data_IF_013310361340
#
_entry.id   IF_013310361340
#
_cell.length_a   1.000
_cell.length_b   1.000
_cell.length_c   1.000
_cell.angle_alpha   90.00
_cell.angle_beta   90.00
_cell.angle_gamma   90.00
#
_symmetry.space_group_name_H-M   'P 1'
#
loop_
_entity.id
_entity.type
_entity.pdbx_description
1 polymer ?
#
# COMPACT_ATOMS: atom_id res chain seq x y z
N UNK A 1 -5.10 40.65 3.83
CA UNK A 1 -5.34 38.88 4.47
C UNK A 1 -6.55 38.80 2.73
N UNK A 2 -6.60 37.45 2.34
CA UNK A 2 -6.00 36.15 2.59
C UNK A 2 -5.04 35.60 1.88
N UNK A 3 -4.80 34.27 2.64
CA UNK A 3 -3.12 33.86 2.47
C UNK A 3 -3.23 32.93 1.20
N UNK A 4 -2.51 32.92 -0.14
CA UNK A 4 -2.91 31.86 -0.91
C UNK A 4 -1.72 30.79 -0.27
N UNK A 5 -2.82 29.86 0.65
CA UNK A 5 -1.94 28.63 0.55
C UNK A 5 -1.58 27.98 -0.89
N UNK A 6 -0.45 27.85 -1.68
CA UNK A 6 0.68 27.48 -2.11
C UNK A 6 0.46 26.15 -1.52
N UNK A 7 -0.42 25.07 -1.88
CA UNK A 7 -0.25 23.68 -1.84
C UNK A 7 0.67 23.42 -2.74
N UNK A 8 1.77 23.34 -1.87
CA UNK A 8 2.74 22.59 -2.96
C UNK A 8 2.70 21.21 -3.37
N UNK A 9 2.41 21.57 -4.35
CA UNK A 9 2.16 20.23 -5.05
C UNK A 9 3.54 19.00 -5.24
N UNK A 10 3.48 18.18 -3.58
CA UNK A 10 4.68 17.23 -2.73
C UNK A 10 4.23 16.59 -4.62
N UNK A 11 5.13 16.10 -5.73
CA UNK A 11 4.88 15.06 -6.11
C UNK A 11 4.35 13.92 -5.26
N UNK A 12 2.91 13.23 -6.54
CA UNK A 12 2.79 12.32 -6.28
C UNK A 12 3.19 11.29 -5.24
N UNK A 13 3.49 10.96 -4.30
CA UNK A 13 4.48 10.03 -4.05
C UNK A 13 3.47 9.12 -4.46
N UNK A 14 4.00 8.44 -5.42
CA UNK A 14 2.41 7.17 -5.75
C UNK A 14 2.14 5.81 -4.73
N UNK A 15 1.04 6.12 -4.07
CA UNK A 15 0.70 5.91 -2.53
C UNK A 15 -0.57 5.24 -2.66
N UNK A 16 -0.25 3.65 -2.71
CA UNK A 16 -1.54 3.27 -2.71
C UNK A 16 -2.93 3.27 -2.44
N UNK A 17 -3.84 3.58 -3.00
CA UNK A 17 -5.21 4.19 -2.71
C UNK A 17 -5.92 3.34 -2.90
N UNK A 18 -6.41 2.74 -1.88
CA UNK A 18 -7.32 1.03 -1.39
C UNK A 18 -8.84 1.30 -2.34
N UNK A 19 -9.50 0.69 -2.72
CA UNK A 19 -10.54 0.59 -3.67
C UNK A 19 -11.83 1.77 -2.81
N UNK A 20 -11.52 1.49 -1.30
CA UNK A 20 -12.62 1.93 -0.22
C UNK A 20 -12.41 4.21 -0.56
N UNK A 21 -10.95 4.16 -1.17
CA UNK A 21 -10.56 5.43 -1.30
C UNK A 21 -9.68 6.12 0.01
N UNK A 22 -9.97 5.03 1.50
CA UNK A 22 -8.66 4.89 2.25
C UNK A 22 -6.79 4.68 1.93
N UNK A 23 -6.35 5.14 2.58
CA UNK A 23 -5.05 4.79 2.27
C UNK A 23 -4.64 3.88 3.56
N UNK A 24 -2.92 3.48 3.17
CA UNK A 24 -2.44 2.59 4.47
C UNK A 24 -2.75 3.18 5.54
N UNK A 25 -2.29 4.62 5.90
CA UNK A 25 -1.67 5.36 6.64
C UNK A 25 -3.65 5.83 7.51
N UNK A 26 -4.62 5.44 6.79
CA UNK A 26 -6.12 5.32 7.46
C UNK A 26 -6.64 4.03 8.45
N UNK A 27 -5.54 2.75 7.33
CA UNK A 27 -5.55 1.67 8.52
C UNK A 27 -4.91 1.61 9.44
N UNK A 28 -3.69 2.28 9.64
CA UNK A 28 -2.87 2.33 10.18
C UNK A 28 -1.65 1.54 9.93
N UNK A 29 -1.47 0.90 8.61
CA UNK A 29 -0.89 0.22 7.94
C UNK A 29 0.25 1.10 7.55
N UNK A 30 1.57 0.77 7.07
CA UNK A 30 3.14 1.10 7.03
C UNK A 30 2.72 1.51 5.31
N UNK A 31 3.04 2.80 4.92
CA UNK A 31 2.50 3.12 3.53
C UNK A 31 3.45 2.52 2.89
N UNK A 32 3.11 1.96 1.73
CA UNK A 32 4.51 1.22 0.61
C UNK A 32 4.13 2.49 -0.52
N UNK A 33 5.49 2.61 -0.44
CA UNK A 33 5.62 3.58 -1.62
C UNK A 33 6.46 3.14 -3.01
N UNK A 34 7.17 2.07 -2.30
CA UNK A 34 8.11 1.14 -2.95
C UNK A 34 8.18 -0.33 -3.36
N UNK A 35 8.37 -0.94 -4.26
CA UNK A 35 8.05 -2.32 -3.75
C UNK A 35 9.59 -3.27 -2.44
N UNK A 36 10.38 -2.26 -2.68
CA UNK A 36 11.13 -2.92 -1.37
C UNK A 36 10.57 -2.40 -0.12
N UNK A 37 9.62 -1.47 -0.02
CA UNK A 37 9.25 -1.53 1.29
C UNK A 37 8.14 -2.62 1.66
N UNK A 38 7.57 -3.59 0.51
CA UNK A 38 6.59 -5.03 0.99
C UNK A 38 7.89 -5.41 1.53
N UNK A 39 9.43 -5.82 1.18
CA UNK A 39 10.35 -6.53 2.43
C UNK A 39 10.38 -6.47 3.66
N UNK A 40 10.13 -5.29 4.08
CA UNK A 40 9.61 -4.54 5.68
C UNK A 40 8.43 -4.91 6.31
N UNK A 41 7.54 -5.62 5.74
CA UNK A 41 5.99 -5.74 6.02
C UNK A 41 6.17 -6.92 6.39
N UNK A 42 5.56 -7.24 7.98
CA UNK A 42 4.98 -8.38 8.68
C UNK A 42 4.00 -9.37 7.39
N UNK A 43 3.98 -10.77 7.76
CA UNK A 43 3.13 -11.35 7.33
C UNK A 43 1.71 -10.72 7.14
N UNK A 44 1.27 -10.14 8.92
CA UNK A 44 0.27 -9.80 9.25
C UNK A 44 -0.86 -8.28 7.92
N UNK A 45 0.57 -7.74 8.11
CA UNK A 45 0.22 -6.26 7.25
C UNK A 45 0.10 -6.69 5.65
N UNK A 46 0.90 -7.58 5.42
CA UNK A 46 0.99 -7.67 3.95
C UNK A 46 -0.20 -8.93 3.91
N UNK A 47 -0.91 -9.26 4.44
CA UNK A 47 -2.27 -9.85 4.83
C UNK A 47 -3.66 -8.49 4.74
N UNK A 48 -3.46 -7.75 5.38
CA UNK A 48 -4.19 -6.89 5.48
C UNK A 48 -4.25 -5.64 4.31
N UNK A 49 -3.43 -5.83 3.56
CA UNK A 49 -3.10 -4.96 2.09
C UNK A 49 -3.17 -5.40 1.21
N UNK A 50 -3.23 -7.35 1.22
CA UNK A 50 -3.91 -8.63 0.08
C UNK A 50 -5.62 -8.01 -0.06
N UNK A 51 -6.23 -8.37 1.60
CA UNK A 51 -7.81 -7.96 1.79
C UNK A 51 -8.15 -6.58 1.40
N UNK A 52 -7.25 -5.68 1.81
CA UNK A 52 -7.59 -4.16 1.66
C UNK A 52 -7.88 -3.57 0.30
N UNK A 53 -7.08 -4.74 -0.32
CA UNK A 53 -7.01 -4.35 -2.32
C UNK A 53 -7.90 -5.37 -3.23
N UNK A 54 -8.34 -5.93 -2.31
CA UNK A 54 -9.24 -7.35 -2.86
C UNK A 54 -8.77 -8.41 -3.92
N UNK A 55 -6.83 -8.64 -3.04
CA UNK A 55 -6.58 -9.16 -3.67
C UNK A 55 -6.90 -10.97 -3.56
N UNK A 56 -6.85 -11.86 -4.24
CA UNK A 56 -7.12 -13.13 -3.78
C UNK A 56 -5.77 -13.87 -3.03
N UNK A 57 -5.71 -14.28 -2.47
CA UNK A 57 -4.61 -15.05 -1.70
C UNK A 57 -4.88 -16.49 -1.14
N UNK A 58 -4.32 -17.56 -0.07
CA UNK A 58 -4.53 -18.50 -0.14
C UNK A 58 -3.60 -18.20 1.30
N UNK A 59 -4.42 -17.86 2.41
CA UNK A 59 -3.55 -17.92 4.13
C UNK A 59 -2.75 -18.55 4.93
N UNK A 60 -2.57 -20.25 4.13
CA UNK A 60 -2.06 -21.22 4.63
C UNK A 60 -0.17 -20.63 3.61
N UNK A 61 -0.15 -19.90 2.54
CA UNK A 61 0.68 -19.58 2.03
C UNK A 61 2.03 -19.02 2.65
N UNK A 62 3.49 -19.10 2.40
CA UNK A 62 3.69 -18.48 3.10
C UNK A 62 4.15 -16.92 3.10
N UNK A 63 4.87 -16.37 3.75
CA UNK A 63 5.16 -14.42 4.06
C UNK A 63 5.85 -14.11 2.66
N UNK A 64 6.71 -14.89 2.19
CA UNK A 64 7.66 -14.59 1.05
C UNK A 64 6.53 -14.63 -0.67
N UNK A 65 5.64 -15.65 -0.14
CA UNK A 65 4.56 -16.19 -1.09
C UNK A 65 3.52 -15.11 -1.10
N UNK A 66 3.52 -14.34 -0.42
CA UNK A 66 2.27 -13.29 0.22
C UNK A 66 2.57 -12.17 -0.35
N UNK A 67 3.83 -11.90 -0.10
CA UNK A 67 4.68 -10.85 -0.17
C UNK A 67 4.88 -10.72 -2.03
N UNK A 68 5.61 -11.83 -2.76
CA UNK A 68 5.47 -11.68 -3.98
C UNK A 68 3.68 -11.54 -4.65
N UNK A 69 2.96 -12.18 -4.19
CA UNK A 69 1.34 -11.68 -4.65
C UNK A 69 1.27 -9.83 -4.55
N UNK A 70 1.15 -9.78 -3.19
CA UNK A 70 0.95 -7.90 -3.04
C UNK A 70 2.39 -7.28 -4.07
N UNK A 71 3.53 -7.64 -4.15
CA UNK A 71 4.38 -7.37 -4.97
C UNK A 71 3.73 -6.82 -6.44
N UNK A 72 3.55 -7.81 -7.13
CA UNK A 72 2.79 -8.23 -8.24
C UNK A 72 1.64 -7.52 -8.90
N UNK A 73 0.73 -7.33 -7.57
CA UNK A 73 -0.67 -6.79 -8.02
C UNK A 73 -0.12 -5.08 -7.61
N UNK A 74 0.37 -4.62 -6.59
CA UNK A 74 1.04 -3.04 -6.69
C UNK A 74 2.35 -2.90 -7.67
N UNK A 75 2.82 -3.35 -8.25
CA UNK A 75 3.88 -3.05 -9.38
C UNK A 75 3.52 -2.24 -10.62
N UNK A 76 2.31 -2.22 -10.72
CA UNK A 76 1.63 -1.19 -11.96
C UNK A 76 0.91 0.14 -11.53
N UNK A 77 0.82 0.15 -10.18
CA UNK A 77 0.55 1.43 -9.43
C UNK A 77 1.64 2.21 -9.08
N UNK A 78 2.46 1.06 -8.54
CA UNK A 78 4.28 2.10 -8.58
C UNK A 78 4.88 2.60 -9.69
#
# INVERSE_FOLDING_TARGET
MPGTSTASAIPRSRMITFPDGCTAEDYGLTPIRRLADIDLLCRFEVIQYLEALTIAYNIMSSEMVLKKILKNAIAPEL
#
